data_IF_705567599279
#
_entry.id   IF_705567599279
#
_cell.length_a   1.000
_cell.length_b   1.000
_cell.length_c   1.000
_cell.angle_alpha   90.00
_cell.angle_beta   90.00
_cell.angle_gamma   90.00
#
_symmetry.space_group_name_H-M   'P 1'
#
loop_
_entity.id
_entity.type
_entity.pdbx_description
1 polymer ?
#
# COMPACT_ATOMS: atom_id res chain seq x y z
N UNK A 1 13.11 -10.63 -20.87
CA UNK A 1 12.52 -10.67 -19.42
C UNK A 1 11.07 -11.49 -18.97
N UNK A 2 11.03 -12.83 -18.15
CA UNK A 2 9.86 -13.30 -18.18
C UNK A 2 9.42 -12.78 -17.22
N UNK A 3 8.38 -11.63 -17.59
CA UNK A 3 7.80 -10.55 -16.87
C UNK A 3 6.37 -11.62 -16.21
N UNK A 4 6.80 -11.22 -14.76
CA UNK A 4 5.02 -11.68 -13.76
C UNK A 4 4.18 -10.92 -13.64
N UNK A 5 2.91 -10.87 -13.80
CA UNK A 5 2.18 -10.10 -13.58
C UNK A 5 1.28 -10.58 -11.76
N UNK A 6 1.20 -9.53 -11.15
CA UNK A 6 1.19 -9.53 -9.63
C UNK A 6 -0.25 -8.23 -9.19
N UNK A 7 -1.38 -8.43 -8.85
CA UNK A 7 -1.96 -7.30 -7.78
C UNK A 7 -1.28 -7.18 -6.60
N UNK A 8 -1.12 -6.13 -6.41
CA UNK A 8 -0.66 -5.13 -5.11
C UNK A 8 -0.64 -4.33 -4.69
N UNK A 9 -0.99 -4.17 -3.51
CA UNK A 9 -1.01 -2.86 -3.04
C UNK A 9 0.67 -1.77 -3.52
N UNK A 10 0.39 -0.58 -3.34
CA UNK A 10 1.47 0.37 -4.10
C UNK A 10 1.31 1.04 -2.78
N UNK A 11 2.29 1.99 -1.97
CA UNK A 11 2.01 2.76 -0.96
C UNK A 11 2.33 4.31 -2.09
N UNK A 12 1.14 4.88 -1.51
CA UNK A 12 0.94 6.29 -1.99
C UNK A 12 2.46 6.88 -2.39
N UNK A 13 3.41 6.95 -1.48
CA UNK A 13 4.71 7.94 -1.80
C UNK A 13 5.58 6.84 -3.05
N UNK A 14 5.28 6.05 -3.24
CA UNK A 14 5.60 5.17 -4.12
C UNK A 14 4.56 4.96 -5.57
N UNK A 15 3.23 4.93 -5.74
CA UNK A 15 3.00 4.91 -6.66
C UNK A 15 3.21 5.82 -7.49
N UNK A 16 2.88 7.00 -7.23
CA UNK A 16 3.30 8.17 -8.40
C UNK A 16 4.86 8.12 -9.25
N UNK A 17 5.66 7.63 -8.94
CA UNK A 17 7.23 7.73 -9.53
C UNK A 17 7.02 6.41 -10.09
N UNK A 18 6.31 5.32 -9.18
CA UNK A 18 6.40 4.23 -10.52
C UNK A 18 4.95 3.95 -11.98
N UNK A 19 4.07 4.90 -11.54
CA UNK A 19 3.17 5.13 -12.86
C UNK A 19 4.03 5.42 -14.25
N UNK A 20 4.66 7.25 -13.28
CA UNK A 20 5.49 7.62 -14.75
C UNK A 20 6.88 6.70 -14.94
N UNK A 21 7.33 5.93 -14.30
CA UNK A 21 8.35 5.05 -14.86
C UNK A 21 6.98 3.75 -15.52
N UNK A 22 5.99 3.85 -15.44
CA UNK A 22 5.42 2.28 -15.93
C UNK A 22 4.83 2.98 -17.45
N UNK A 23 4.89 3.74 -18.18
CA UNK A 23 3.87 4.28 -18.94
C UNK A 23 2.77 5.33 -18.86
N UNK A 24 2.41 5.55 -17.95
CA UNK A 24 1.83 6.58 -17.05
C UNK A 24 2.26 8.31 -17.09
N UNK A 25 2.49 8.77 -17.96
CA UNK A 25 3.95 10.13 -17.99
C UNK A 25 3.17 11.72 -17.24
N UNK A 26 1.96 11.53 -16.40
CA UNK A 26 1.34 12.25 -15.70
C UNK A 26 0.80 11.89 -14.20
N UNK A 27 1.28 10.31 -14.26
CA UNK A 27 1.34 9.41 -12.79
C UNK A 27 -0.02 9.09 -12.31
N UNK A 28 -0.39 9.46 -10.80
CA UNK A 28 -1.30 9.02 -11.04
C UNK A 28 -2.38 10.37 -10.82
N UNK A 29 -3.62 10.54 -11.61
CA UNK A 29 -4.08 11.23 -12.00
C UNK A 29 -5.60 11.07 -11.84
N UNK A 30 -6.45 12.79 -11.46
CA UNK A 30 -7.80 11.27 -10.95
C UNK A 30 -8.58 11.02 -12.29
N UNK A 31 -9.48 10.45 -12.55
CA UNK A 31 -10.18 10.00 -13.90
C UNK A 31 -11.14 11.37 -13.56
N UNK A 32 -12.39 10.97 -14.56
CA UNK A 32 -13.78 11.51 -14.79
C UNK A 32 -14.55 11.43 -13.58
N UNK A 33 -14.36 10.46 -12.76
CA UNK A 33 -15.08 10.45 -11.76
C UNK A 33 -14.93 11.06 -10.19
N UNK A 34 -13.20 12.11 -10.40
CA UNK A 34 -12.89 12.86 -9.28
C UNK A 34 -12.01 11.92 -8.66
N UNK A 35 -12.06 10.75 -8.94
CA UNK A 35 -10.85 9.84 -8.09
C UNK A 35 -9.83 8.85 -8.97
N UNK A 36 -9.04 8.74 -8.16
CA UNK A 36 -7.76 7.48 -9.34
C UNK A 36 -8.26 6.65 -9.80
N UNK A 37 -7.64 6.38 -11.10
CA UNK A 37 -8.53 4.98 -11.36
C UNK A 37 -7.85 4.11 -10.91
N UNK A 38 -6.62 3.87 -9.73
CA UNK A 38 -6.45 2.87 -8.80
C UNK A 38 -7.09 2.78 -7.66
N UNK A 39 -7.65 1.45 -7.16
CA UNK A 39 -8.52 1.61 -5.91
C UNK A 39 -7.50 1.19 -4.90
N UNK A 40 -8.16 2.83 -3.45
CA UNK A 40 -7.24 2.26 -2.42
C UNK A 40 -7.92 1.14 -1.62
N UNK A 41 -6.00 0.85 -1.17
CA UNK A 41 -6.07 -0.54 -0.15
C UNK A 41 -6.82 0.40 1.56
N UNK A 42 -7.77 -0.02 1.60
CA UNK A 42 -7.94 -0.13 2.95
C UNK A 42 -7.79 -0.64 4.71
N UNK A 43 -6.97 -1.94 4.27
CA UNK A 43 -6.21 -2.76 4.53
C UNK A 43 -7.00 -3.30 5.49
N UNK A 44 -8.46 -3.97 4.81
CA UNK A 44 -9.32 -4.88 5.45
C UNK A 44 -9.11 -6.05 4.06
N UNK A 45 -8.16 -7.29 4.56
CA UNK A 45 -7.97 -8.43 4.15
C UNK A 45 -8.51 -9.47 4.35
N UNK A 46 -9.40 -10.23 2.98
CA UNK A 46 -10.36 -11.06 3.07
C UNK A 46 -9.49 -12.53 2.49
N UNK A 47 -9.47 -13.44 3.57
CA UNK A 47 -8.22 -14.79 2.84
C UNK A 47 -9.21 -15.76 2.70
N UNK A 48 -8.78 -16.80 1.79
CA UNK A 48 -9.03 -18.28 2.11
C UNK A 48 -7.82 -18.46 3.19
N UNK A 49 -8.81 -19.40 4.19
CA UNK A 49 -7.76 -19.94 5.34
C UNK A 49 -6.92 -21.27 4.51
N UNK A 50 -7.34 -21.96 3.55
CA UNK A 50 -6.61 -23.13 3.03
C UNK A 50 -5.25 -22.85 2.76
N UNK A 51 -5.24 -22.20 1.32
CA UNK A 51 -4.32 -21.31 0.75
C UNK A 51 -3.25 -20.47 2.17
N UNK A 52 -4.34 -19.90 2.53
CA UNK A 52 -3.41 -18.98 3.47
C UNK A 52 -1.96 -19.79 4.59
N UNK A 53 -3.05 -20.92 4.68
CA UNK A 53 -2.19 -22.06 6.15
C UNK A 53 -0.97 -22.10 5.49
N UNK A 54 -1.16 -22.86 4.01
CA UNK A 54 -0.08 -23.07 3.31
C UNK A 54 1.02 -22.56 3.15
N UNK A 55 1.01 -21.20 2.39
CA UNK A 55 1.82 -20.58 2.43
C UNK A 55 2.29 -19.93 3.71
N UNK A 56 1.52 -19.60 4.94
CA UNK A 56 2.02 -18.85 6.14
C UNK A 56 3.05 -20.84 6.71
N UNK A 57 2.70 -21.84 6.38
CA UNK A 57 3.72 -22.75 7.20
C UNK A 57 4.79 -22.60 6.01
N UNK A 58 5.09 -23.05 4.65
CA UNK A 58 6.01 -22.38 3.98
C UNK A 58 6.96 -21.63 4.36
N UNK A 59 6.90 -20.16 4.49
CA UNK A 59 6.69 -18.58 4.86
C UNK A 59 7.42 -18.51 6.30
N UNK A 60 7.09 -19.60 6.99
CA UNK A 60 6.98 -19.16 8.78
C UNK A 60 6.18 -18.02 8.64
N UNK A 61 5.55 -17.38 8.08
CA UNK A 61 5.02 -15.88 8.45
C UNK A 61 6.08 -14.61 8.17
N UNK A 62 7.30 -14.92 7.13
CA UNK A 62 8.03 -14.20 6.97
C UNK A 62 7.41 -13.19 5.59
N UNK A 63 7.07 -12.01 5.82
CA UNK A 63 6.57 -10.71 4.78
C UNK A 63 8.20 -10.08 4.73
N UNK A 64 7.97 -9.76 3.40
CA UNK A 64 8.94 -8.92 2.78
C UNK A 64 8.97 -7.24 3.49
N UNK A 65 10.55 -7.37 3.52
CA UNK A 65 11.02 -6.20 4.83
C UNK A 65 11.43 -5.14 4.20
N UNK A 66 10.60 -4.05 4.46
CA UNK A 66 11.90 -2.68 4.38
C UNK A 66 12.22 -1.73 5.31
N UNK A 67 12.71 -0.74 4.90
CA UNK A 67 13.35 0.69 5.94
C UNK A 67 13.02 1.96 5.83
N UNK A 68 12.36 2.73 6.65
CA UNK A 68 11.51 3.92 6.12
C UNK A 68 12.04 5.50 7.09
N UNK A 69 13.59 5.65 7.09
CA UNK A 69 14.42 6.31 7.48
C UNK A 69 13.89 7.93 7.46
N UNK A 70 13.57 8.57 8.57
CA UNK A 70 13.68 9.45 8.51
C UNK A 70 14.70 10.36 8.97
N UNK A 71 15.40 11.29 7.80
CA UNK A 71 16.01 11.72 7.96
C UNK A 71 16.31 13.14 8.84
N UNK A 72 17.36 13.64 9.15
CA UNK A 72 17.44 15.15 9.50
C UNK A 72 17.45 16.21 8.60
N UNK A 73 17.35 16.27 7.53
CA UNK A 73 17.98 17.38 6.47
C UNK A 73 17.94 16.24 4.91
N UNK A 74 18.25 16.81 4.00
CA UNK A 74 17.86 16.47 2.84
C UNK A 74 19.21 16.06 2.18
N UNK A 75 20.09 15.71 3.01
CA UNK A 75 21.34 14.99 2.62
C UNK A 75 21.64 13.50 3.16
N UNK A 76 20.68 13.01 3.54
CA UNK A 76 20.65 11.76 4.19
C UNK A 76 21.70 11.20 4.56
N UNK A 77 22.29 11.97 5.23
CA UNK A 77 23.44 11.48 6.13
C UNK A 77 23.22 10.70 7.81
N UNK A 78 22.34 11.80 7.86
CA UNK A 78 21.91 11.52 9.63
C UNK A 78 20.67 10.50 10.00
N UNK A 79 19.94 10.21 10.49
CA UNK A 79 18.83 9.99 10.99
C UNK A 79 18.48 10.99 11.76
N UNK A 80 16.97 11.38 11.93
CA UNK A 80 16.64 12.41 13.33
C UNK A 80 16.53 11.33 14.29
N UNK A 81 15.80 10.04 14.07
CA UNK A 81 15.52 8.80 15.26
C UNK A 81 16.16 7.84 14.78
N UNK A 82 16.22 6.77 15.31
CA UNK A 82 16.28 5.63 15.54
C UNK A 82 15.28 4.97 14.37
N UNK A 83 16.16 3.84 13.79
CA UNK A 83 15.22 3.47 12.42
C UNK A 83 15.17 2.02 12.75
N UNK A 84 13.99 1.25 12.33
CA UNK A 84 13.69 -0.34 12.02
C UNK A 84 13.35 -1.02 10.96
N UNK A 85 13.87 -2.15 10.64
CA UNK A 85 12.95 -3.30 9.86
C UNK A 85 10.98 -2.98 9.83
N UNK A 86 11.00 -2.98 8.99
CA UNK A 86 9.37 -2.51 8.83
C UNK A 86 8.80 -3.68 7.95
N UNK A 87 7.76 -4.47 8.33
CA UNK A 87 6.87 -5.16 7.06
C UNK A 87 5.05 -4.71 6.82
N UNK A 88 4.65 -5.00 5.81
CA UNK A 88 3.16 -4.55 5.84
C UNK A 88 2.42 -5.92 5.36
N UNK A 89 1.91 -5.76 6.27
CA UNK A 89 0.86 -7.19 6.10
C UNK A 89 0.23 -7.30 4.99
N UNK A 90 -0.16 -6.11 4.07
CA UNK A 90 -0.52 -6.17 2.26
C UNK A 90 0.33 -6.49 1.69
N UNK A 91 1.40 -6.47 1.97
CA UNK A 91 2.31 -7.30 0.77
C UNK A 91 2.37 -8.99 0.82
N UNK A 92 1.63 -9.54 1.94
CA UNK A 92 1.25 -11.04 1.57
C UNK A 92 1.26 -11.62 0.23
N UNK A 93 0.57 -10.90 -0.66
CA UNK A 93 0.21 -11.55 -2.12
C UNK A 93 1.71 -11.69 -2.98
N UNK A 94 2.95 -11.23 -2.62
CA UNK A 94 4.27 -11.36 -3.00
C UNK A 94 5.00 -12.36 -2.73
N UNK A 95 4.25 -13.18 -1.44
CA UNK A 95 4.90 -14.41 -0.96
C UNK A 95 3.81 -15.74 -2.18
N UNK A 96 2.95 -15.19 -2.33
CA UNK A 96 1.65 -16.57 -3.13
C UNK A 96 2.65 -17.13 -4.51
N UNK A 97 2.36 -17.94 -5.21
CA UNK A 97 2.72 -18.32 -6.91
C UNK A 97 1.82 -17.51 -7.57
N UNK A 98 2.52 -17.26 -8.70
CA UNK A 98 1.72 -16.82 -10.13
C UNK A 98 0.72 -17.01 -10.60
N UNK A 99 -0.22 -18.31 -9.75
CA UNK A 99 -1.17 -19.13 -10.12
C UNK A 99 -2.26 -18.95 -9.29
N UNK A 100 -1.78 -17.80 -8.43
CA UNK A 100 -2.64 -17.50 -6.75
C UNK A 100 -3.79 -16.50 -7.56
N UNK A 101 -5.23 -16.48 -7.32
CA UNK A 101 -6.42 -15.70 -7.45
C UNK A 101 -6.16 -14.41 -6.36
N UNK A 102 -5.53 -13.03 -6.50
CA UNK A 102 -5.50 -12.04 -5.80
C UNK A 102 -6.34 -11.47 -6.39
N UNK A 103 -7.26 -10.65 -5.45
CA UNK A 103 -8.09 -8.66 -6.60
C UNK A 103 -8.65 -8.20 -5.54
N UNK A 104 -9.57 -7.36 -5.79
CA UNK A 104 -9.72 -6.22 -4.63
C UNK A 104 -11.54 -6.13 -4.65
N UNK A 105 -12.23 -5.47 -3.72
CA UNK A 105 -13.56 -5.22 -3.89
C UNK A 105 -13.73 -3.93 -3.56
N UNK A 106 -14.42 -3.19 -4.66
CA UNK A 106 -14.55 -1.50 -4.74
C UNK A 106 -16.03 -1.87 -3.63
N UNK A 107 -15.77 -0.60 -2.88
CA UNK A 107 -17.33 -0.37 -2.02
C UNK A 107 -17.11 0.73 -1.36
N UNK A 108 -18.73 1.49 -1.28
CA UNK A 108 -18.81 2.81 -1.00
C UNK A 108 -18.09 3.57 0.19
N UNK A 109 -17.25 4.16 0.34
CA UNK A 109 -16.23 5.42 1.20
C UNK A 109 -17.51 5.12 2.65
N UNK A 110 -18.57 5.67 2.53
CA UNK A 110 -19.43 5.91 3.95
C UNK A 110 -19.36 4.64 4.79
N UNK A 111 -19.63 3.72 4.04
CA UNK A 111 -19.96 2.12 4.41
C UNK A 111 -18.57 1.11 5.14
N UNK A 112 -17.51 1.05 4.41
CA UNK A 112 -16.44 0.74 4.44
C UNK A 112 -15.11 1.26 4.97
N UNK A 113 -15.40 2.70 5.52
CA UNK A 113 -14.05 3.25 5.61
C UNK A 113 -14.12 4.04 6.33
N UNK A 114 -14.09 4.00 7.84
CA UNK A 114 -14.65 4.81 9.01
C UNK A 114 -13.30 5.06 10.02
N UNK A 115 -11.67 5.10 9.86
CA UNK A 115 -10.95 4.96 10.64
C UNK A 115 -10.87 6.21 11.52
N UNK A 116 -10.42 6.32 12.88
CA UNK A 116 -10.58 7.33 13.67
C UNK A 116 -8.15 7.03 13.81
N UNK A 117 -7.69 7.95 12.92
CA UNK A 117 -6.36 8.10 12.54
C UNK A 117 -6.13 9.49 13.13
N UNK A 118 -6.48 10.17 12.89
CA UNK A 118 -5.79 11.94 13.30
C UNK A 118 -6.50 12.76 14.91
N UNK A 119 -5.96 13.37 15.78
CA UNK A 119 -6.41 14.04 16.27
C UNK A 119 -7.40 15.11 16.03
N UNK A 120 -8.04 15.66 17.33
CA UNK A 120 -8.79 16.73 16.68
C UNK A 120 -8.09 17.93 15.83
N UNK A 121 -6.88 18.79 16.23
CA UNK A 121 -6.31 19.83 15.63
C UNK A 121 -5.96 19.32 14.78
N UNK A 122 -5.23 18.08 13.85
CA UNK A 122 -4.55 17.59 12.36
C UNK A 122 -5.96 17.49 11.58
N UNK A 123 -7.30 17.06 12.07
CA UNK A 123 -8.60 16.69 11.23
C UNK A 123 -9.51 17.83 11.13
N UNK A 124 -9.13 19.07 11.88
CA UNK A 124 -9.60 20.59 11.61
C UNK A 124 -8.68 21.17 10.49
N UNK A 125 -7.48 20.87 9.98
CA UNK A 125 -6.86 21.14 9.10
C UNK A 125 -7.03 20.52 7.68
N UNK A 126 -8.01 19.41 7.97
CA UNK A 126 -7.63 19.00 6.69
C UNK A 126 -9.45 19.03 6.21
N UNK A 127 -10.25 19.55 7.09
CA UNK A 127 -11.77 19.96 6.53
C UNK A 127 -12.08 21.28 5.97
N UNK A 128 -10.88 22.42 6.53
CA UNK A 128 -11.20 23.84 5.48
C UNK A 128 -10.89 23.36 4.03
N UNK A 129 -10.53 22.75 3.78
CA UNK A 129 -9.91 22.30 2.22
C UNK A 129 -11.25 21.78 1.46
N UNK A 130 -12.43 21.70 1.68
CA UNK A 130 -13.31 21.30 0.81
C UNK A 130 -14.36 22.66 0.41
#
# INVERSE_FOLDING_TARGET
>A
MTGRSMVINVEYNQLDPLLRASGYPDGDVNSETGFSPFPGNINQLILELGPYMEELAKTGGAIQEFVNPKYKDASKTAFKSSTRLECMMQDYPKTLPPTARVGFTVMETWFAYAPVKNNAEDAAKVLLTF
#
